data_IF_664456103384
#
_entry.id   IF_664456103384
#
_cell.length_a   1.000
_cell.length_b   1.000
_cell.length_c   1.000
_cell.angle_alpha   90.00
_cell.angle_beta   90.00
_cell.angle_gamma   90.00
#
_symmetry.space_group_name_H-M   'P 1'
#
loop_
_entity.id
_entity.type
_entity.pdbx_description
1 polymer ?
#
# COMPACT_ATOMS: atom_id res chain seq x y z
N UNK A 1 -7.27 -15.63 16.66
CA UNK A 1 -5.82 -15.28 16.70
C UNK A 1 -5.53 -15.32 15.31
N UNK A 2 -5.56 -15.04 14.15
CA UNK A 2 -5.28 -14.65 13.25
C UNK A 2 -5.36 -13.56 12.00
N UNK A 3 -6.11 -12.69 13.48
CA UNK A 3 -5.92 -11.39 12.93
C UNK A 3 -4.69 -10.23 12.89
N UNK A 4 -3.78 -10.59 14.19
CA UNK A 4 -2.78 -9.68 14.37
C UNK A 4 -1.83 -10.14 12.95
N UNK A 5 -1.99 -10.49 12.24
CA UNK A 5 -1.03 -10.67 11.00
C UNK A 5 -1.43 -9.73 9.69
N UNK A 6 -2.73 -9.02 9.77
CA UNK A 6 -3.12 -8.44 8.78
C UNK A 6 -2.96 -6.96 8.78
N UNK A 7 -2.43 -6.59 9.70
CA UNK A 7 -2.46 -4.97 9.96
C UNK A 7 -0.95 -4.37 9.57
N UNK A 8 0.16 -5.33 10.38
CA UNK A 8 1.50 -4.95 9.56
C UNK A 8 1.41 -4.73 7.89
N UNK A 9 0.91 -5.26 7.51
CA UNK A 9 0.89 -5.47 6.11
C UNK A 9 0.28 -4.55 4.90
N UNK A 10 -0.88 -3.67 5.69
CA UNK A 10 -1.20 -2.56 5.13
C UNK A 10 -0.55 -1.25 5.64
N UNK A 11 0.42 -1.49 6.39
CA UNK A 11 1.40 -0.53 6.47
C UNK A 11 1.91 -0.51 5.24
N UNK A 12 2.45 -1.62 5.10
CA UNK A 12 4.00 -1.95 4.10
C UNK A 12 3.71 -1.26 2.94
N UNK A 13 2.47 -1.94 2.61
CA UNK A 13 1.97 -1.95 1.12
C UNK A 13 1.70 -0.33 1.26
N UNK A 14 0.64 0.17 2.34
CA UNK A 14 0.68 2.04 1.72
C UNK A 14 2.32 2.66 1.81
N UNK A 15 3.21 2.43 2.71
CA UNK A 15 4.41 2.64 2.63
C UNK A 15 4.61 2.31 0.95
N UNK A 16 4.47 1.42 0.30
CA UNK A 16 5.03 0.95 -0.70
C UNK A 16 4.12 2.04 -1.91
N UNK A 17 3.00 3.40 -1.56
CA UNK A 17 2.63 3.11 -2.46
C UNK A 17 3.77 4.62 -2.95
N UNK A 18 4.06 5.31 -1.42
CA UNK A 18 5.16 6.51 -2.23
C UNK A 18 6.30 5.87 -2.87
N UNK A 19 6.82 4.95 -2.74
CA UNK A 19 7.80 4.27 -3.26
C UNK A 19 7.97 3.74 -4.50
N UNK A 20 6.96 3.35 -4.84
CA UNK A 20 6.39 2.90 -6.31
C UNK A 20 6.94 4.32 -8.03
N UNK A 21 6.26 5.75 -7.24
CA UNK A 21 6.43 6.97 -8.19
C UNK A 21 7.89 7.48 -8.26
N UNK A 22 8.32 7.46 -7.26
CA UNK A 22 9.63 7.96 -6.99
C UNK A 22 10.92 6.79 -7.56
N UNK A 23 10.61 5.66 -7.88
CA UNK A 23 11.14 4.39 -7.88
C UNK A 23 11.19 4.80 -9.71
N UNK A 24 10.28 4.43 -9.85
CA UNK A 24 10.32 4.95 -11.34
C UNK A 24 10.73 6.11 -12.20
N UNK A 25 10.92 7.30 -11.32
CA UNK A 25 10.97 8.56 -11.37
C UNK A 25 12.98 8.17 -11.57
N UNK A 26 13.81 7.55 -10.78
CA UNK A 26 14.67 7.42 -10.74
C UNK A 26 15.47 6.53 -11.68
N UNK A 27 14.44 5.31 -12.17
CA UNK A 27 14.70 4.30 -13.43
C UNK A 27 14.70 5.05 -14.35
N UNK A 28 13.88 6.03 -14.91
CA UNK A 28 14.15 7.02 -16.14
C UNK A 28 15.30 7.62 -16.45
N UNK A 29 15.87 8.32 -15.05
CA UNK A 29 16.62 9.48 -15.29
C UNK A 29 17.92 8.25 -15.32
N UNK A 30 17.80 6.88 -15.43
CA UNK A 30 19.14 6.09 -15.60
C UNK A 30 18.77 5.26 -16.85
N UNK A 31 18.18 6.13 -17.29
CA UNK A 31 17.92 5.46 -18.80
C UNK A 31 17.22 3.92 -18.97
N UNK A 32 16.49 3.39 -17.76
CA UNK A 32 16.12 1.97 -17.80
C UNK A 32 14.42 2.40 -18.01
N UNK A 33 14.16 2.18 -19.17
CA UNK A 33 12.61 2.73 -19.56
C UNK A 33 11.87 1.81 -19.28
N UNK A 34 12.78 0.60 -19.84
CA UNK A 34 11.75 -0.76 -19.31
C UNK A 34 11.35 -1.18 -18.19
N UNK A 35 12.29 -1.17 -17.42
CA UNK A 35 12.71 -1.54 -16.03
C UNK A 35 11.11 -0.16 -15.33
N UNK A 36 11.49 0.71 -15.70
CA UNK A 36 10.45 1.87 -15.30
C UNK A 36 9.30 1.52 -15.59
N UNK A 37 8.67 1.27 -16.76
CA UNK A 37 7.59 0.48 -17.30
C UNK A 37 6.59 -0.47 -16.46
N UNK A 38 7.54 -1.64 -15.59
CA UNK A 38 7.11 -2.43 -15.18
C UNK A 38 7.34 -1.64 -13.62
N UNK A 39 8.03 -1.24 -13.12
CA UNK A 39 7.15 -1.46 -11.85
C UNK A 39 6.56 -0.19 -11.79
N UNK A 40 6.48 0.78 -13.23
CA UNK A 40 4.96 1.74 -13.18
C UNK A 40 3.37 0.96 -12.73
N UNK A 41 3.52 -0.32 -13.49
CA UNK A 41 2.44 -1.44 -13.66
C UNK A 41 2.54 -1.74 -12.11
N UNK A 42 3.35 -2.52 -11.44
CA UNK A 42 3.51 -3.14 -10.46
C UNK A 42 2.78 -1.61 -9.36
N UNK A 43 3.19 -0.44 -9.48
CA UNK A 43 2.88 0.48 -8.16
C UNK A 43 1.08 0.98 -8.71
N UNK A 44 0.51 0.82 -9.94
CA UNK A 44 -0.50 0.91 -10.28
C UNK A 44 -1.58 0.09 -9.52
N UNK A 45 -1.09 -1.29 -9.90
CA UNK A 45 -1.92 -2.94 -9.27
C UNK A 45 -1.79 -2.24 -7.09
N UNK A 46 -1.08 -1.87 -6.71
CA UNK A 46 -0.56 -2.13 -5.08
C UNK A 46 -1.84 -1.00 -4.61
N UNK A 47 -2.28 0.28 -5.47
CA UNK A 47 -3.31 1.13 -4.85
C UNK A 47 -4.79 0.34 -4.55
N UNK A 48 -5.07 -0.95 -5.88
CA UNK A 48 -6.46 -2.00 -5.80
C UNK A 48 -5.84 -2.47 -4.35
N UNK A 49 -4.51 -3.43 -3.94
CA UNK A 49 -4.44 -4.10 -2.91
C UNK A 49 -4.76 -3.10 -1.13
N UNK A 50 -4.09 -1.59 -1.21
CA UNK A 50 -4.18 -0.95 -0.39
C UNK A 50 -6.27 -0.39 -0.11
N UNK A 51 -6.71 -0.36 -1.17
CA UNK A 51 -7.70 0.06 -0.70
C UNK A 51 -8.73 -1.49 -0.38
N UNK A 52 -8.42 -2.64 -1.16
CA UNK A 52 -9.09 -3.67 -0.15
C UNK A 52 -8.66 -3.87 1.48
N UNK A 53 -7.39 -3.74 1.55
CA UNK A 53 -6.64 -3.33 2.92
C UNK A 53 -7.39 -2.73 3.85
N UNK A 54 -7.81 -1.49 3.32
CA UNK A 54 -8.29 0.02 4.14
C UNK A 54 -10.05 -1.19 4.31
N UNK A 55 -10.47 -1.32 3.11
CA UNK A 55 -12.07 -1.40 3.47
C UNK A 55 -12.15 -2.52 4.07
N UNK A 56 -11.22 -3.57 4.81
CA UNK A 56 -11.44 -4.61 5.42
C UNK A 56 -11.10 -3.92 7.05
N UNK A 57 -10.06 -3.13 7.14
CA UNK A 57 -9.70 -2.63 7.83
C UNK A 57 -10.90 -1.59 8.93
N UNK A 58 -11.56 -0.75 7.84
CA UNK A 58 -12.76 -0.27 8.32
C UNK A 58 -13.94 -0.72 8.68
N UNK A 59 -14.28 -2.09 7.95
CA UNK A 59 -15.09 -2.98 9.03
C UNK A 59 -14.73 -3.53 10.22
N UNK A 60 -13.48 -4.11 10.46
CA UNK A 60 -12.85 -4.75 11.58
C UNK A 60 -13.50 -3.38 12.92
N UNK A 61 -12.87 -2.11 12.72
CA UNK A 61 -13.17 -1.35 13.50
C UNK A 61 -14.64 -0.68 13.76
N UNK A 62 -15.30 -0.84 12.89
CA UNK A 62 -16.74 -0.80 12.56
C UNK A 62 -17.32 -1.62 14.25
N UNK A 63 -16.80 -3.38 14.06
CA UNK A 63 -17.39 -4.55 14.65
C UNK A 63 -16.96 -4.27 15.62
N UNK A 64 -15.50 -3.62 16.69
CA UNK A 64 -15.05 -3.35 17.82
C UNK A 64 -15.48 -1.93 18.56
N UNK A 65 -16.62 -1.67 17.68
CA UNK A 65 -16.84 0.05 17.99
C UNK A 65 -15.66 0.81 18.43
N UNK A 66 -14.26 0.55 17.08
CA UNK A 66 -13.44 1.45 17.69
C UNK A 66 -13.53 2.71 16.37
N UNK A 67 -13.54 4.11 16.38
CA UNK A 67 -12.91 5.05 15.45
C UNK A 67 -11.48 4.36 14.75
N UNK A 68 -11.83 4.64 13.42
CA UNK A 68 -10.30 3.86 12.92
C UNK A 68 -9.94 5.33 12.83
N UNK A 69 -8.65 5.57 13.90
CA UNK A 69 -7.79 6.91 14.37
C UNK A 69 -6.86 6.49 13.10
N UNK A 70 -6.39 7.34 12.99
CA UNK A 70 -5.14 8.01 12.01
C UNK A 70 -4.10 7.46 12.84
N UNK A 71 -4.03 7.01 14.05
CA UNK A 71 -3.04 7.18 14.65
C UNK A 71 -2.52 5.92 15.02
N UNK A 72 -2.68 4.80 14.30
CA UNK A 72 -2.11 4.09 13.76
C UNK A 72 -0.64 4.07 13.34
N UNK A 73 0.16 4.29 13.91
CA UNK A 73 1.34 4.84 13.68
C UNK A 73 2.25 3.43 13.70
#
# INVERSE_FOLDING_TARGET
TYMCWWFPCYEQEARGLDAGPRLVKRLVGFGDNRTSSIVAKISEEEVAHVAVGMFWFLRVCEKLGRMPDISFK
#
